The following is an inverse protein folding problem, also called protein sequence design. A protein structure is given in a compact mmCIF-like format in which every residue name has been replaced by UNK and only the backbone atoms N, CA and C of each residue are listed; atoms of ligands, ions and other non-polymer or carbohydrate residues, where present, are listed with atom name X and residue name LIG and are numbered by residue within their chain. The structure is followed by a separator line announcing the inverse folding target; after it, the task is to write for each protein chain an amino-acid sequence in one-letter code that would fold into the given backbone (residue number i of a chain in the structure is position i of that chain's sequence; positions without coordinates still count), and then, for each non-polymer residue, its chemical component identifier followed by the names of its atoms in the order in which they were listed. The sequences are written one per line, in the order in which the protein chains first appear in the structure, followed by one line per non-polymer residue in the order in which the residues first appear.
data_IF_650582174823
#
_entry.id   IF_650582174823
#
_cell.length_a   1.000
_cell.length_b   1.000
_cell.length_c   1.000
_cell.angle_alpha   90.00
_cell.angle_beta   90.00
_cell.angle_gamma   90.00
#
_symmetry.space_group_name_H-M   'P 1'
#
loop_
_entity.id
_entity.type
_entity.pdbx_description
1 polymer ?
#
# COMPACT_ATOMS: atom_id res chain seq x y z
N UNK A 1 8.80 11.74 22.44
CA UNK A 1 7.26 12.07 22.62
C UNK A 1 7.08 11.29 21.26
N UNK A 2 7.71 10.94 19.84
CA UNK A 2 6.85 10.02 18.92
C UNK A 2 7.44 8.50 19.03
N UNK A 3 8.26 8.25 19.60
CA UNK A 3 8.73 6.47 19.98
C UNK A 3 7.46 6.21 20.96
N UNK A 4 6.93 6.64 22.10
CA UNK A 4 6.56 6.32 23.32
C UNK A 4 5.02 6.68 22.43
N UNK A 5 4.59 7.56 21.73
CA UNK A 5 3.23 7.52 21.05
C UNK A 5 3.10 6.75 19.83
N UNK A 6 3.86 5.71 18.96
CA UNK A 6 3.79 5.03 18.12
C UNK A 6 3.56 3.56 19.16
N UNK A 7 4.39 3.50 20.01
CA UNK A 7 4.60 2.46 21.06
C UNK A 7 2.55 1.88 22.03
N UNK A 8 2.07 3.09 22.01
CA UNK A 8 0.76 3.50 22.45
C UNK A 8 -0.27 2.55 21.84
N UNK A 9 0.03 3.52 20.16
CA UNK A 9 -1.10 3.35 19.22
C UNK A 9 -0.57 2.10 18.79
N UNK A 10 0.24 1.08 18.50
CA UNK A 10 0.84 -0.13 18.28
C UNK A 10 -0.20 -1.59 19.09
N UNK A 11 0.11 -0.98 20.45
CA UNK A 11 -0.26 -1.50 21.81
C UNK A 11 -1.64 -1.53 21.72
N UNK A 12 -2.62 -0.25 21.30
CA UNK A 12 -4.00 -0.08 21.45
C UNK A 12 -4.36 -0.86 20.21
N UNK A 13 -4.10 -0.52 19.33
CA UNK A 13 -4.75 -0.65 17.70
C UNK A 13 -3.96 -2.18 17.51
N UNK A 14 -3.20 -2.15 17.21
CA UNK A 14 -2.69 -3.88 16.61
C UNK A 14 -2.53 -5.26 17.57
N UNK A 15 -2.40 -5.19 18.79
CA UNK A 15 -2.77 -6.07 19.70
C UNK A 15 -4.16 -6.63 19.83
N UNK A 16 -5.03 -5.86 19.96
CA UNK A 16 -6.21 -6.91 19.20
C UNK A 16 -6.53 -7.91 18.42
N UNK A 17 -6.10 -6.90 17.30
CA UNK A 17 -6.29 -8.05 16.13
C UNK A 17 -4.98 -8.74 16.46
N UNK A 18 -3.98 -9.09 16.40
CA UNK A 18 -3.19 -10.48 17.04
C UNK A 18 -3.86 -11.19 17.96
N UNK A 19 -4.21 -10.59 19.07
CA UNK A 19 -5.05 -11.93 20.17
C UNK A 19 -5.87 -11.94 19.45
N UNK A 20 -6.86 -11.97 18.61
CA UNK A 20 -8.01 -12.34 17.76
C UNK A 20 -7.28 -13.49 17.21
N UNK A 21 -5.89 -13.95 17.02
CA UNK A 21 -5.51 -15.19 16.30
C UNK A 21 -5.88 -14.55 14.45
N UNK A 22 -6.00 -13.51 14.49
CA UNK A 22 -5.64 -12.77 12.47
C UNK A 22 -4.72 -12.02 12.01
N UNK A 23 -4.26 -12.20 10.77
CA UNK A 23 -3.21 -11.86 10.57
C UNK A 23 -3.77 -10.38 10.13
N UNK A 24 -2.41 -9.35 10.68
CA UNK A 24 -2.67 -7.57 10.11
C UNK A 24 -2.46 -7.54 9.17
N UNK A 25 -2.12 -8.14 7.95
CA UNK A 25 -1.68 -8.10 7.11
C UNK A 25 -2.95 -8.61 5.69
N UNK A 26 -3.61 -9.66 6.03
CA UNK A 26 -4.67 -9.80 5.85
C UNK A 26 -5.74 -10.52 6.60
N UNK A 27 -6.99 -10.11 7.25
CA UNK A 27 -7.85 -9.61 8.22
C UNK A 27 -8.69 -11.35 7.91
N UNK A 28 -8.72 -12.40 6.87
CA UNK A 28 -9.25 -13.18 6.38
C UNK A 28 -8.41 -14.44 6.87
N UNK A 29 -6.76 -14.20 7.01
CA UNK A 29 -5.98 -15.11 7.61
C UNK A 29 -4.98 -14.98 8.48
N UNK A 30 -4.96 -16.45 9.43
CA UNK A 30 -3.96 -16.40 10.37
C UNK A 30 -2.68 -15.92 10.13
N UNK A 31 -1.62 -15.09 10.81
CA UNK A 31 -0.56 -15.06 10.68
C UNK A 31 -0.01 -15.81 9.66
N UNK A 32 1.13 -15.47 8.96
CA UNK A 32 2.03 -16.45 8.26
C UNK A 32 1.04 -17.13 6.84
N UNK A 33 -0.73 -16.99 6.87
CA UNK A 33 -1.15 -17.66 6.13
C UNK A 33 -1.92 -17.03 4.75
N UNK A 34 -1.09 -15.54 4.82
CA UNK A 34 -1.75 -14.78 3.90
C UNK A 34 -2.06 -15.15 2.37
N UNK A 35 -0.21 -15.91 2.10
CA UNK A 35 -0.49 -16.58 1.14
C UNK A 35 -1.05 -16.98 0.00
N UNK A 36 -2.53 -17.82 1.08
CA UNK A 36 -3.98 -18.60 0.71
C UNK A 36 -4.86 -18.15 -0.28
N UNK A 37 -4.86 -16.15 -0.10
CA UNK A 37 -5.47 -15.83 -1.08
C UNK A 37 -4.81 -14.96 -2.10
N UNK A 38 -3.47 -15.17 -2.49
CA UNK A 38 -2.68 -14.81 -3.61
C UNK A 38 -3.13 -15.80 -5.06
N UNK A 39 -3.39 -15.05 -5.82
CA UNK A 39 -3.58 -14.69 -7.18
C UNK A 39 -2.20 -16.12 -7.78
N UNK A 40 -0.97 -14.68 -7.46
CA UNK A 40 0.49 -15.48 -8.01
C UNK A 40 0.94 -15.58 -6.68
N UNK A 41 1.60 -17.06 -7.01
CA UNK A 41 2.12 -17.71 -6.16
C UNK A 41 3.79 -17.49 -6.22
N UNK A 42 4.26 -17.14 -4.77
CA UNK A 42 5.87 -16.40 -4.63
C UNK A 42 5.78 -17.94 -4.46
N UNK A 43 7.73 -18.38 -4.91
CA UNK A 43 8.51 -19.29 -4.17
C UNK A 43 9.19 -18.56 -2.82
N UNK A 44 9.84 -19.64 -2.28
CA UNK A 44 10.72 -19.41 -1.73
C UNK A 44 12.30 -18.11 -1.75
N UNK A 45 11.55 -17.19 -1.89
CA UNK A 45 12.68 -15.95 -2.13
C UNK A 45 13.99 -15.94 -1.50
N UNK A 46 14.02 -16.70 -0.21
CA UNK A 46 15.18 -16.42 0.19
C UNK A 46 15.92 -17.51 0.16
N UNK A 47 15.22 -18.69 -0.37
CA UNK A 47 16.23 -20.45 -0.52
C UNK A 47 16.80 -19.64 -1.76
N UNK A 48 16.26 -18.80 -2.88
CA UNK A 48 16.19 -18.96 -3.89
C UNK A 48 18.00 -18.04 -4.04
N UNK A 49 17.85 -16.78 -3.42
CA UNK A 49 18.78 -15.57 -3.23
C UNK A 49 19.88 -16.41 -2.21
N UNK A 50 19.66 -16.97 -1.82
CA UNK A 50 20.84 -17.50 -0.50
C UNK A 50 21.53 -19.01 -1.27
N UNK A 51 21.01 -19.31 -2.76
CA UNK A 51 21.84 -20.09 -3.56
C UNK A 51 23.40 -19.85 -3.78
N UNK A 52 24.44 -20.42 -3.66
CA UNK A 52 25.88 -20.39 -4.03
C UNK A 52 26.12 -19.44 -5.66
N UNK A 53 25.24 -20.54 -6.83
CA UNK A 53 25.29 -19.97 -7.71
C UNK A 53 24.61 -18.46 -8.48
N UNK A 54 23.61 -18.33 -7.87
CA UNK A 54 23.06 -17.34 -7.50
C UNK A 54 23.74 -15.72 -7.16
N UNK A 55 24.26 -16.05 -6.04
CA UNK A 55 24.97 -15.21 -5.25
C UNK A 55 26.50 -14.78 -6.19
N UNK A 56 26.76 -16.15 -6.76
CA UNK A 56 27.93 -15.69 -7.83
C UNK A 56 27.85 -14.91 -8.95
N UNK A 57 26.83 -15.19 -9.45
CA UNK A 57 26.07 -14.42 -10.66
C UNK A 57 25.59 -13.11 -10.27
N UNK A 58 25.20 -12.79 -9.30
CA UNK A 58 24.72 -11.38 -8.34
C UNK A 58 26.15 -10.75 -8.32
N UNK A 59 27.14 -11.18 -7.71
CA UNK A 59 28.55 -10.50 -7.09
C UNK A 59 27.92 -10.55 -5.75
N UNK A 60 27.77 -11.26 -5.11
CA UNK A 60 27.43 -10.70 -3.69
C UNK A 60 27.60 -11.77 -2.73
N UNK A 61 28.28 -11.53 -1.78
CA UNK A 61 28.73 -12.57 -0.35
C UNK A 61 27.96 -12.79 0.56
N UNK A 62 26.80 -11.78 0.91
CA UNK A 62 26.22 -11.47 2.15
C UNK A 62 25.03 -12.24 2.10
N UNK A 63 24.49 -12.80 3.05
CA UNK A 63 23.30 -13.49 3.40
C UNK A 63 22.05 -12.73 3.00
N UNK A 64 21.18 -13.02 2.13
CA UNK A 64 20.16 -12.68 2.19
C UNK A 64 19.06 -12.59 2.76
N UNK A 65 18.60 -11.25 3.14
CA UNK A 65 16.78 -11.72 4.19
C UNK A 65 15.98 -10.43 3.17
N UNK A 66 14.95 -11.05 4.11
CA UNK A 66 13.44 -9.60 3.44
C UNK A 66 13.75 -8.71 4.09
N UNK A 67 13.72 -8.94 5.41
CA UNK A 67 13.86 -7.38 6.63
C UNK A 67 15.55 -7.35 7.28
N UNK A 68 15.76 -6.66 7.99
CA UNK A 68 16.70 -6.04 8.73
C UNK A 68 16.19 -5.57 9.77
N UNK A 69 15.85 -6.18 10.68
CA UNK A 69 15.62 -5.81 12.05
C UNK A 69 16.07 -4.48 13.00
N UNK A 70 17.18 -4.59 12.54
CA UNK A 70 18.36 -3.40 12.98
C UNK A 70 17.81 -2.07 12.84
N UNK A 71 17.98 -2.39 11.50
CA UNK A 71 17.13 -0.95 10.47
C UNK A 71 15.41 -0.61 10.61
N UNK A 72 14.69 -1.71 10.78
CA UNK A 72 13.38 -1.70 11.53
C UNK A 72 13.16 -0.91 13.06
N UNK A 73 14.51 -0.72 14.15
CA UNK A 73 14.19 -0.85 15.16
C UNK A 73 14.80 0.89 15.30
N UNK A 74 15.53 0.97 14.26
CA UNK A 74 16.11 2.26 14.25
C UNK A 74 15.10 3.10 13.99
N UNK A 75 14.26 2.67 13.05
CA UNK A 75 13.39 3.81 11.91
C UNK A 75 12.09 3.37 12.95
N UNK A 76 12.01 2.78 14.08
CA UNK A 76 10.39 3.12 14.74
C UNK A 76 10.04 3.94 14.96
N UNK A 77 10.89 4.80 15.77
CA UNK A 77 10.83 6.01 16.37
C UNK A 77 10.45 7.12 15.66
N UNK A 78 10.26 7.06 14.48
CA UNK A 78 9.52 8.16 12.75
C UNK A 78 8.76 7.28 12.75
N UNK A 79 7.81 6.85 12.94
CA UNK A 79 6.78 5.65 12.21
C UNK A 79 5.77 6.37 12.80
N UNK A 80 5.61 7.12 13.39
CA UNK A 80 4.60 8.31 13.91
C UNK A 80 5.01 9.83 12.81
N UNK A 81 5.92 9.59 11.59
CA UNK A 81 6.40 10.96 11.16
C UNK A 81 5.02 11.49 9.92
N UNK A 82 4.07 12.25 10.23
CA UNK A 82 3.34 12.80 8.97
C UNK A 82 4.17 13.13 8.20
N UNK A 83 3.57 12.58 6.69
CA UNK A 83 4.38 13.07 5.58
C UNK A 83 3.38 13.79 4.72
N UNK A 84 2.24 13.88 5.16
CA UNK A 84 1.19 14.70 4.21
C UNK A 84 1.80 15.98 3.28
N UNK A 85 2.30 16.55 4.12
CA UNK A 85 3.03 18.18 3.32
C UNK A 85 3.29 18.03 2.16
N UNK A 86 4.47 16.78 2.01
CA UNK A 86 5.03 16.30 1.09
C UNK A 86 4.41 16.07 0.13
N UNK A 87 3.32 14.93 -0.06
CA UNK A 87 2.21 14.66 -0.74
C UNK A 87 1.38 16.10 -1.87
N UNK A 88 1.17 17.27 -0.24
CA UNK A 88 0.76 18.50 -0.79
C UNK A 88 0.96 18.79 -2.36
N UNK A 89 2.52 19.43 -1.58
CA UNK A 89 3.73 19.47 -2.46
C UNK A 89 3.80 18.90 -3.60
N UNK A 90 3.81 17.41 -3.82
CA UNK A 90 4.36 16.74 -5.05
C UNK A 90 2.56 17.00 -5.95
N UNK A 91 1.14 17.17 -5.23
CA UNK A 91 0.34 17.77 -6.01
C UNK A 91 0.19 19.17 -6.38
N UNK A 92 0.92 19.89 -5.88
CA UNK A 92 1.05 21.58 -6.11
C UNK A 92 1.58 21.64 -7.64
N UNK A 93 2.88 20.57 -7.70
CA UNK A 93 3.64 20.75 -8.68
C UNK A 93 3.22 20.34 -10.07
N UNK A 94 1.80 19.88 -9.58
CA UNK A 94 1.06 18.98 -11.39
C UNK A 94 1.21 17.68 -10.98
N UNK A 95 1.94 16.84 -10.54
CA UNK A 95 2.48 15.48 -10.28
C UNK A 95 0.99 14.64 -10.17
N UNK A 96 1.26 13.74 -10.31
CA UNK A 96 0.14 12.18 -10.25
C UNK A 96 0.42 11.87 -9.42
N UNK A 97 -0.57 11.87 -7.90
CA UNK A 97 0.03 10.03 -7.01
C UNK A 97 -1.48 9.44 -6.92
N UNK A 98 -0.85 7.98 -6.43
CA UNK A 98 -2.06 7.03 -6.73
C UNK A 98 -1.61 6.38 -5.49
N UNK A 99 -2.54 6.51 -4.83
CA UNK A 99 -2.68 5.32 -3.23
C UNK A 99 -3.36 4.23 -4.06
N UNK A 100 -3.03 2.90 -3.47
CA UNK A 100 -3.67 1.48 -3.64
C UNK A 100 -3.54 1.09 -2.51
N UNK A 101 -4.56 0.49 -2.05
CA UNK A 101 -4.83 -0.48 -0.43
C UNK A 101 -5.95 -1.73 -0.88
N UNK A 102 -5.26 -3.04 -0.30
CA UNK A 102 -6.33 -4.16 -0.48
C UNK A 102 -7.54 -4.02 1.06
N UNK A 103 -8.32 -4.24 0.43
CA UNK A 103 -9.66 -4.19 1.63
C UNK A 103 -9.49 -4.53 2.70
N UNK A 104 -8.64 -5.58 2.52
CA UNK A 104 -8.44 -6.91 3.79
C UNK A 104 -7.19 -6.40 4.49
N UNK A 105 -6.90 -5.44 4.06
CA UNK A 105 -5.38 -4.69 4.62
C UNK A 105 -5.85 -4.22 5.82
N UNK A 106 -5.14 -4.83 7.56
CA UNK A 106 -5.33 -3.76 8.36
C UNK A 106 -4.46 -2.81 9.10
N UNK A 107 -3.14 -3.15 9.18
CA UNK A 107 -2.26 -2.26 9.57
C UNK A 107 -1.58 -1.04 8.79
N UNK A 108 -2.84 -1.25 7.47
CA UNK A 108 -2.01 -0.15 6.34
C UNK A 108 -3.94 0.19 5.44
N UNK A 109 -4.74 -0.08 6.10
CA UNK A 109 -6.43 -0.49 5.52
C UNK A 109 -6.17 1.09 5.01
N UNK A 110 -7.85 0.84 3.87
CA UNK A 110 -7.86 1.39 2.86
C UNK A 110 -8.94 2.69 3.38
N UNK A 111 -9.54 2.06 4.30
CA UNK A 111 -10.19 3.26 5.26
C UNK A 111 -9.34 4.59 5.63
N UNK A 112 -8.41 4.17 6.39
CA UNK A 112 -7.32 5.19 7.17
C UNK A 112 -6.73 6.02 5.90
N UNK A 113 -6.22 4.99 4.97
CA UNK A 113 -5.81 5.63 3.75
C UNK A 113 -6.77 7.03 3.04
N UNK A 114 -8.11 6.35 2.71
CA UNK A 114 -9.17 7.36 1.64
C UNK A 114 -9.38 8.32 2.98
N UNK A 115 -9.38 8.30 4.27
CA UNK A 115 -9.48 9.25 5.35
C UNK A 115 -8.69 10.09 5.58
N UNK A 116 -7.26 10.22 5.21
CA UNK A 116 -6.07 10.82 5.34
C UNK A 116 -6.10 11.38 3.99
N UNK A 117 -6.55 10.63 2.27
CA UNK A 117 -6.11 11.61 1.33
C UNK A 117 -7.18 12.84 1.87
N UNK A 118 -8.70 12.36 2.29
CA UNK A 118 -9.52 13.84 1.84
C UNK A 118 -9.07 14.71 3.26
N UNK A 119 -7.96 15.05 3.54
CA UNK A 119 -7.31 15.86 4.70
C UNK A 119 -6.56 16.79 3.76
N UNK A 120 -5.68 15.71 2.37
CA UNK A 120 -4.86 16.62 1.52
C UNK A 120 -5.21 18.11 1.22
N UNK A 121 -5.10 19.27 1.86
CA UNK A 121 -5.39 20.35 1.36
C UNK A 121 -4.56 20.94 0.24
N UNK A 122 -3.15 21.65 0.30
CA UNK A 122 -2.41 21.80 -0.65
C UNK A 122 -2.66 23.69 -1.40
N UNK A 123 -2.20 23.58 -2.54
CA UNK A 123 -2.84 24.93 -2.76
C UNK A 123 -4.37 24.69 -3.67
N UNK A 124 -4.74 23.23 -3.84
CA UNK A 124 -5.91 23.41 -4.54
C UNK A 124 -7.03 22.94 -3.99
N UNK A 125 -7.31 22.22 -2.83
CA UNK A 125 -7.78 21.64 -1.74
C UNK A 125 -7.98 20.51 -2.36
N UNK A 126 -7.04 19.40 -2.79
CA UNK A 126 -7.18 17.81 -2.95
C UNK A 126 -7.82 17.47 -2.36
N UNK A 127 -8.35 17.08 -1.45
CA UNK A 127 -8.95 16.19 -0.53
C UNK A 127 -10.42 16.66 -0.56
N UNK A 128 -10.66 17.50 -0.91
CA UNK A 128 -12.23 18.08 -0.65
C UNK A 128 -13.22 17.83 -1.83
N UNK A 129 -12.23 17.75 -3.15
CA UNK A 129 -12.61 17.51 -4.63
C UNK A 129 -12.64 15.94 -4.36
N UNK A 130 -11.99 15.28 -4.08
CA UNK A 130 -11.21 13.13 -4.00
C UNK A 130 -12.56 13.39 -3.60
N UNK A 131 -12.97 14.07 -2.16
CA UNK A 131 -14.15 13.65 -1.41
C UNK A 131 -15.94 13.84 -1.84
N UNK A 132 -15.93 14.67 -2.95
CA UNK A 132 -17.07 14.83 -3.49
C UNK A 132 -16.91 13.98 -4.72
N UNK A 133 -15.83 13.48 -5.06
CA UNK A 133 -15.56 12.54 -6.32
C UNK A 133 -16.47 10.96 -6.26
N UNK A 134 -17.50 10.41 -6.93
CA UNK A 134 -18.10 9.07 -6.67
C UNK A 134 -17.14 8.39 -6.80
N UNK A 135 -16.91 7.12 -5.98
CA UNK A 135 -16.45 6.01 -6.20
C UNK A 135 -17.24 5.01 -7.76
N UNK A 136 -16.12 4.63 -8.56
CA UNK A 136 -16.54 4.20 -10.00
C UNK A 136 -16.18 2.45 -9.89
N UNK A 137 -16.88 1.64 -10.05
CA UNK A 137 -16.00 0.18 -10.04
C UNK A 137 -14.93 0.43 -11.57
N UNK A 138 -13.80 0.11 -10.52
CA UNK A 138 -12.52 -0.01 -11.82
C UNK A 138 -12.42 -1.84 -12.39
N UNK A 139 -12.42 -1.63 -13.63
CA UNK A 139 -12.42 -3.50 -14.11
C UNK A 139 -11.74 -3.44 -15.59
N UNK A 140 -10.95 -4.31 -15.76
CA UNK A 140 -9.95 -4.43 -17.07
C UNK A 140 -10.47 -6.01 -17.76
N UNK A 141 -10.41 -5.66 -18.67
CA UNK A 141 -10.81 -7.20 -19.58
C UNK A 141 -10.04 -8.55 -19.14
N UNK A 142 -8.49 -8.08 -18.51
CA UNK A 142 -7.57 -9.25 -17.96
C UNK A 142 -7.77 -9.54 -16.84
N UNK A 143 -8.53 -9.15 -15.77
CA UNK A 143 -8.61 -9.44 -14.45
C UNK A 143 -9.93 -9.25 -13.84
N UNK A 144 -10.93 -8.86 -15.16
CA UNK A 144 -12.24 -8.14 -14.23
C UNK A 144 -12.42 -7.39 -13.20
N UNK A 145 -12.82 -7.39 -12.31
CA UNK A 145 -13.33 -6.54 -11.79
C UNK A 145 -12.16 -6.52 -10.59
N UNK A 146 -11.37 -5.00 -10.58
CA UNK A 146 -10.05 -5.12 -9.67
C UNK A 146 -10.48 -4.39 -8.37
N UNK A 147 -12.07 -3.67 -8.18
CA UNK A 147 -12.56 -3.22 -7.29
C UNK A 147 -13.31 -1.34 -7.30
N UNK A 148 -12.88 -0.38 -6.44
CA UNK A 148 -13.44 1.06 -6.30
C UNK A 148 -12.19 1.74 -6.29
N UNK A 149 -12.63 2.71 -7.65
CA UNK A 149 -11.39 4.04 -7.71
C UNK A 149 -11.95 5.18 -7.63
N UNK A 150 -11.55 6.17 -6.79
CA UNK A 150 -11.78 7.51 -6.51
C UNK A 150 -10.46 8.45 -7.50
N UNK A 151 -10.97 8.91 -8.67
CA UNK A 151 -9.91 9.97 -9.42
C UNK A 151 -10.47 10.89 -9.65
N UNK A 152 -9.32 12.16 -9.26
CA UNK A 152 -9.54 13.63 -9.31
C UNK A 152 -8.54 14.11 -9.84
N UNK A 153 -8.97 15.25 -11.50
CA UNK A 153 -7.26 15.53 -12.29
C UNK A 153 -7.93 17.73 -11.90
N UNK A 154 -7.16 17.73 -11.24
CA UNK A 154 -6.77 19.74 -10.95
C UNK A 154 -6.48 20.56 -11.92
N UNK A 155 -6.44 21.53 -11.48
CA UNK A 155 -7.17 22.88 -12.91
C UNK A 155 -4.89 23.06 -12.81
N UNK A 156 -4.48 23.08 -12.30
CA UNK A 156 -2.49 22.70 -12.19
C UNK A 156 -2.00 21.44 -12.87
N UNK A 157 -2.53 20.50 -13.84
CA UNK A 157 -2.79 19.52 -14.28
C UNK A 157 -2.45 18.30 -13.39
N UNK A 158 -2.27 18.09 -11.73
CA UNK A 158 -2.16 17.33 -10.99
C UNK A 158 -3.43 16.50 -10.78
N UNK A 159 -2.67 14.92 -10.67
CA UNK A 159 -4.40 13.80 -11.04
C UNK A 159 -3.90 13.31 -9.02
N UNK A 160 -4.88 12.81 -8.89
CA UNK A 160 -4.98 12.27 -7.55
C UNK A 160 -6.18 11.02 -7.68
N UNK A 161 -5.41 9.81 -7.37
CA UNK A 161 -6.20 8.70 -7.32
C UNK A 161 -6.22 7.72 -6.52
N UNK A 162 -7.22 7.18 -5.59
CA UNK A 162 -7.34 6.08 -4.66
C UNK A 162 -8.04 5.13 -5.33
N UNK A 163 -7.44 3.60 -4.97
CA UNK A 163 -7.94 2.44 -5.45
C UNK A 163 -8.23 1.58 -4.00
N UNK A 164 -9.56 1.02 -3.38
CA UNK A 164 -9.36 0.02 -2.63
C UNK A 164 -9.79 -1.28 -3.91
N UNK A 165 -8.69 -2.43 -3.53
CA UNK A 165 -8.42 -3.49 -4.10
C UNK A 165 -9.52 -4.47 -3.38
N UNK A 166 -10.32 -4.76 -4.08
CA UNK A 166 -11.16 -6.35 -3.93
C UNK A 166 -10.84 -7.33 -3.54
N UNK A 167 -11.02 -8.23 -2.32
CA UNK A 167 -10.14 -9.32 -2.37
C UNK A 167 -8.70 -9.60 -1.66
N UNK A 168 -8.42 -8.69 -1.51
CA UNK A 168 -6.58 -8.27 -1.22
C UNK A 168 -6.30 -7.93 -0.18
N UNK A 169 -5.38 -8.41 0.91
CA UNK A 169 -4.73 -7.79 1.89
C UNK A 169 -3.18 -6.91 1.45
N UNK A 170 -2.20 -7.20 1.87
CA UNK A 170 -1.39 -5.74 2.26
C UNK A 170 -0.81 -6.33 1.07
N UNK A 171 -0.37 -7.23 0.47
CA UNK A 171 0.23 -7.78 -0.51
C UNK A 171 -0.79 -8.14 -1.80
N UNK A 172 -1.44 -6.70 -2.19
CA UNK A 172 -2.62 -6.52 -3.07
C UNK A 172 -2.03 -7.04 -4.66
N UNK A 173 -0.69 -7.01 -4.70
CA UNK A 173 -0.11 -7.08 -6.16
C UNK A 173 -0.13 -8.57 -6.26
N UNK A 174 0.38 -8.94 -5.12
CA UNK A 174 0.03 -11.22 -5.03
C UNK A 174 -1.42 -11.36 -5.09
N UNK A 175 -2.05 -10.52 -4.36
CA UNK A 175 -3.86 -10.93 -4.55
C UNK A 175 -4.11 -10.73 -6.07
N UNK A 176 -4.44 -9.41 -6.68
CA UNK A 176 -4.83 -8.81 -7.90
C UNK A 176 -3.54 -8.99 -8.81
N UNK A 177 -2.68 -9.75 -9.63
CA UNK A 177 -1.63 -9.21 -10.37
C UNK A 177 -1.58 -8.69 -11.73
N UNK A 178 -2.84 -9.50 -12.13
CA UNK A 178 -2.73 -8.09 -14.06
C UNK A 178 -3.72 -6.97 -13.36
N UNK A 179 -4.62 -6.92 -12.50
CA UNK A 179 -5.73 -5.81 -12.08
C UNK A 179 -4.37 -4.42 -11.68
N UNK A 180 -3.52 -4.93 -11.27
CA UNK A 180 -2.55 -4.22 -10.32
C UNK A 180 -1.93 -3.67 -10.93
N UNK A 181 -1.19 -4.45 -12.38
CA UNK A 181 -0.34 -4.35 -13.57
C UNK A 181 -1.05 -3.01 -14.27
N UNK A 182 -2.96 -3.48 -14.72
CA UNK A 182 -3.44 -2.32 -15.80
C UNK A 182 -3.44 -1.11 -15.10
N UNK A 183 -3.75 -1.00 -13.61
CA UNK A 183 -3.80 0.03 -13.01
C UNK A 183 -2.29 0.56 -12.55
N UNK A 184 -1.73 0.26 -12.99
CA UNK A 184 -0.27 0.79 -12.86
C UNK A 184 0.04 1.44 -14.64
N UNK A 185 -0.14 0.62 -15.48
CA UNK A 185 -0.18 1.07 -16.68
C UNK A 185 -1.15 2.32 -17.56
N UNK A 186 -2.50 2.58 -16.21
CA UNK A 186 -3.32 3.55 -16.71
C UNK A 186 -2.56 4.91 -15.66
N UNK A 187 -2.30 4.88 -14.94
CA UNK A 187 -1.48 5.28 -14.00
C UNK A 187 -0.44 6.04 -15.13
N UNK A 188 0.49 5.11 -15.15
CA UNK A 188 1.50 5.55 -15.97
C UNK A 188 0.97 6.65 -17.49
N UNK A 189 0.37 5.99 -18.32
CA UNK A 189 -0.36 6.84 -19.33
C UNK A 189 -1.27 8.33 -18.87
N UNK A 190 -1.45 8.15 -17.55
CA UNK A 190 -2.56 9.21 -17.31
C UNK A 190 -3.93 9.27 -17.67
N UNK A 191 -4.69 7.73 -17.67
CA UNK A 191 -6.04 8.01 -17.76
C UNK A 191 -6.68 7.64 -16.34
N UNK A 192 -5.81 7.56 -15.52
CA UNK A 192 -6.26 7.79 -13.92
C UNK A 192 -4.73 8.08 -13.19
#
# INVERSE_FOLDING_TARGET
MCKKAVEYCEKALLKPVIESGKSVYDVRATPGNEKKYYKLRVGDVAKFFNKPEVKAQLGVTKKWSDTNIAVLKAFHKYGAYDTTEFVNHLLDEGLKVLVVHGEQDYITNAIGALNWMVTLKGMFNYGDILQKTPFKTIEYKVSGVLGKIKFSQYTNGAKLAFIKVIEAGHSFALNQPKGIQAAFEAFLSGQI
#
